data_IF_585094466743
#
_entry.id   IF_585094466743
#
_cell.length_a   1.000
_cell.length_b   1.000
_cell.length_c   1.000
_cell.angle_alpha   90.00
_cell.angle_beta   90.00
_cell.angle_gamma   90.00
#
_symmetry.space_group_name_H-M   'P 1'
#
loop_
_entity.id
_entity.type
_entity.pdbx_description
1 polymer ?
#
# COMPACT_ATOMS: atom_id res chain seq x y z
N UNK A 1 -10.88 -20.26 2.41
CA UNK A 1 -11.57 -19.98 1.80
C UNK A 1 -11.29 -19.23 0.30
N UNK A 2 -11.67 -19.08 -0.62
CA UNK A 2 -10.90 -19.52 -1.62
C UNK A 2 -10.63 -17.35 -2.38
N UNK A 3 -9.40 -17.45 -2.39
CA UNK A 3 -8.93 -15.77 -2.62
C UNK A 3 -10.09 -15.59 -3.90
N UNK A 4 -10.33 -16.00 -4.79
CA UNK A 4 -11.54 -15.75 -6.25
C UNK A 4 -12.74 -14.98 -5.25
N UNK A 5 -13.17 -15.15 -4.00
CA UNK A 5 -14.31 -14.70 -3.45
C UNK A 5 -14.14 -13.26 -2.75
N UNK A 6 -12.73 -12.93 -2.50
CA UNK A 6 -12.20 -12.11 -1.61
C UNK A 6 -12.44 -11.11 -2.66
N UNK A 7 -11.69 -11.20 -3.70
CA UNK A 7 -11.53 -10.36 -5.14
C UNK A 7 -13.11 -9.75 -5.36
N UNK A 8 -13.92 -10.88 -5.60
CA UNK A 8 -15.07 -10.64 -6.15
C UNK A 8 -16.28 -9.78 -5.08
N UNK A 9 -15.78 -10.01 -3.51
CA UNK A 9 -16.58 -9.12 -2.92
C UNK A 9 -15.63 -7.78 -2.98
N UNK A 10 -14.66 -7.76 -2.83
CA UNK A 10 -13.82 -6.71 -2.77
C UNK A 10 -14.08 -5.45 -3.93
N UNK A 11 -14.38 -5.64 -5.01
CA UNK A 11 -14.45 -5.51 -6.33
C UNK A 11 -16.09 -4.68 -6.61
N UNK A 12 -16.85 -6.00 -6.30
CA UNK A 12 -18.48 -5.35 -6.12
C UNK A 12 -18.61 -4.20 -4.56
N UNK A 13 -17.63 -4.05 -3.55
CA UNK A 13 -17.79 -2.98 -2.50
C UNK A 13 -16.85 -1.61 -3.92
N UNK A 14 -15.95 -2.08 -4.28
CA UNK A 14 -15.34 -0.53 -4.74
C UNK A 14 -15.89 -0.04 -5.90
N UNK A 15 -17.08 -0.79 -6.41
CA UNK A 15 -17.73 -0.38 -7.67
C UNK A 15 -19.33 0.47 -6.58
N UNK A 16 -19.99 -0.12 -5.52
CA UNK A 16 -20.89 0.18 -4.95
C UNK A 16 -20.65 1.62 -3.83
N UNK A 17 -19.73 1.23 -3.11
CA UNK A 17 -19.26 2.58 -2.34
C UNK A 17 -17.85 3.67 -3.10
N UNK A 18 -17.63 2.90 -4.19
CA UNK A 18 -16.05 3.98 -4.60
C UNK A 18 -15.08 4.32 -3.79
N UNK A 19 -14.19 5.45 -3.84
CA UNK A 19 -13.49 6.12 -3.03
C UNK A 19 -13.66 7.16 -2.17
N UNK A 20 -13.92 6.37 -0.77
CA UNK A 20 -15.18 8.03 -0.08
C UNK A 20 -13.90 8.68 0.49
N UNK A 21 -13.88 9.91 -0.57
CA UNK A 21 -13.39 11.10 -0.73
C UNK A 21 -12.85 11.45 0.86
N UNK A 22 -11.43 11.44 1.06
CA UNK A 22 -11.21 11.78 2.53
C UNK A 22 -10.37 10.38 3.36
N UNK A 23 -10.96 9.22 2.99
CA UNK A 23 -10.52 8.42 3.87
C UNK A 23 -8.89 7.89 3.18
N UNK A 24 -7.72 7.46 4.35
CA UNK A 24 -6.66 7.33 5.21
C UNK A 24 -6.60 6.07 4.17
N UNK A 25 -5.86 6.74 2.54
CA UNK A 25 -5.92 5.37 1.78
C UNK A 25 -3.80 5.03 1.51
N UNK A 26 -3.75 3.77 1.96
CA UNK A 26 -2.29 3.44 1.72
C UNK A 26 -1.50 3.98 0.94
N UNK A 27 -1.93 4.35 -0.23
CA UNK A 27 -1.35 5.09 -1.61
C UNK A 27 -0.78 6.52 -1.24
N UNK A 28 -1.99 7.10 -0.29
CA UNK A 28 -1.72 8.75 0.31
C UNK A 28 -0.20 8.68 0.83
N UNK A 29 0.03 7.68 1.63
CA UNK A 29 1.10 7.41 2.90
C UNK A 29 2.23 6.82 2.42
N UNK A 30 2.37 6.78 1.21
CA UNK A 30 3.53 5.83 0.20
C UNK A 30 3.88 7.02 -0.42
N UNK A 31 3.00 7.89 -1.06
CA UNK A 31 3.12 9.00 -2.14
C UNK A 31 3.65 10.31 -1.11
N UNK A 32 3.39 10.25 0.09
CA UNK A 32 4.25 11.37 0.86
C UNK A 32 5.46 10.82 1.67
N UNK A 33 5.71 9.43 1.62
CA UNK A 33 7.16 8.86 2.37
C UNK A 33 8.17 9.24 0.72
N UNK A 34 7.20 8.82 -0.32
CA UNK A 34 8.44 9.18 -1.67
C UNK A 34 8.54 10.60 -1.88
N UNK A 35 7.88 11.65 -1.53
CA UNK A 35 8.15 13.36 -1.41
C UNK A 35 9.25 13.21 -0.66
N UNK A 36 9.01 12.62 0.84
CA UNK A 36 9.91 12.84 1.86
C UNK A 36 11.11 12.64 1.25
N UNK A 37 11.22 11.26 0.73
CA UNK A 37 12.68 10.60 0.74
C UNK A 37 13.32 11.23 -0.93
N UNK A 38 12.40 11.75 -1.50
CA UNK A 38 12.95 12.16 -3.05
C UNK A 38 13.96 13.33 -2.60
N UNK A 39 12.86 14.43 -1.42
CA UNK A 39 13.66 15.74 -1.03
C UNK A 39 14.87 15.73 -0.58
N UNK A 40 14.97 14.18 0.40
CA UNK A 40 16.32 14.22 1.02
C UNK A 40 17.45 13.66 0.44
N UNK A 41 17.11 12.52 -0.45
CA UNK A 41 17.72 11.94 -1.44
C UNK A 41 18.62 13.37 -2.23
N UNK A 42 17.86 14.15 -2.61
CA UNK A 42 18.06 15.18 -3.46
C UNK A 42 19.07 16.09 -3.22
N UNK A 43 19.24 16.48 -1.33
CA UNK A 43 19.88 16.84 -0.68
C UNK A 43 21.24 15.75 -0.32
N UNK A 44 21.16 14.77 -0.81
CA UNK A 44 22.21 13.93 -0.20
C UNK A 44 23.49 14.11 -0.80
N UNK A 45 22.35 13.49 -2.73
CA UNK A 45 23.55 12.96 -3.37
C UNK A 45 23.86 13.88 -4.61
N UNK A 46 24.83 14.19 -5.08
CA UNK A 46 24.97 15.29 -5.70
C UNK A 46 24.12 14.93 -7.26
N UNK A 47 24.36 13.36 -8.06
CA UNK A 47 23.85 12.80 -8.85
C UNK A 47 22.25 12.40 -8.96
N UNK A 48 21.84 13.11 -9.54
CA UNK A 48 20.01 12.96 -10.02
C UNK A 48 19.84 11.86 -9.86
N UNK A 49 20.30 11.51 -10.75
CA UNK A 49 20.25 9.53 -11.55
C UNK A 49 20.17 8.46 -10.81
N UNK A 50 21.18 8.62 -9.26
CA UNK A 50 21.30 8.25 -8.67
C UNK A 50 20.01 7.79 -6.85
N UNK A 51 20.23 9.60 -6.70
CA UNK A 51 19.40 9.76 -5.76
C UNK A 51 18.00 9.37 -5.76
N UNK A 52 17.42 8.90 -7.41
CA UNK A 52 16.50 8.37 -7.69
C UNK A 52 15.99 7.12 -7.50
N UNK A 53 16.88 6.26 -8.27
CA UNK A 53 17.40 5.27 -8.31
C UNK A 53 16.74 4.18 -6.60
N UNK A 54 17.82 5.23 -5.65
CA UNK A 54 17.83 4.52 -4.07
C UNK A 54 16.44 4.58 -3.73
N UNK A 55 15.83 6.34 -4.29
CA UNK A 55 14.34 6.73 -3.62
C UNK A 55 13.42 5.58 -3.80
N UNK A 56 13.44 5.20 -5.27
CA UNK A 56 12.56 4.19 -6.00
C UNK A 56 13.05 2.49 -5.23
N UNK A 57 13.93 2.50 -5.24
CA UNK A 57 13.88 0.83 -4.29
C UNK A 57 13.65 1.03 -2.42
N UNK A 58 14.02 2.16 -2.28
CA UNK A 58 13.38 2.56 -0.86
C UNK A 58 12.26 2.24 -0.70
N UNK A 59 11.24 2.71 -1.24
CA UNK A 59 10.07 3.22 -1.33
C UNK A 59 9.32 2.13 -1.47
N UNK A 60 9.73 1.30 -2.40
CA UNK A 60 9.33 0.07 -2.77
C UNK A 60 9.24 -0.88 -1.88
N UNK A 61 10.37 -0.95 -1.22
CA UNK A 61 11.04 -2.23 -0.17
C UNK A 61 10.04 -1.84 0.95
N UNK A 62 10.59 -0.33 1.39
CA UNK A 62 9.28 0.04 2.56
C UNK A 62 7.97 -0.53 2.58
N UNK A 63 7.17 0.43 1.56
CA UNK A 63 5.79 -0.38 1.21
C UNK A 63 5.40 -1.94 1.30
N UNK A 64 6.41 -2.24 0.61
CA UNK A 64 6.66 -3.81 0.36
C UNK A 64 6.03 -4.43 2.35
N UNK A 65 7.84 -4.58 2.76
CA UNK A 65 7.77 -4.54 3.97
C UNK A 65 6.42 -4.48 4.83
N UNK A 66 6.44 -3.36 4.95
CA UNK A 66 4.94 -2.62 5.98
C UNK A 66 3.64 -3.32 5.20
N UNK A 67 3.01 -3.64 4.42
CA UNK A 67 1.89 -4.04 4.16
C UNK A 67 2.28 -5.68 4.39
N UNK A 68 3.42 -6.43 4.43
CA UNK A 68 3.53 -7.99 4.47
C UNK A 68 3.68 -7.78 6.00
N UNK A 69 4.95 -7.08 6.85
CA UNK A 69 4.38 -6.85 8.42
C UNK A 69 3.14 -6.98 9.00
N UNK A 70 2.10 -6.20 8.32
CA UNK A 70 0.94 -6.15 9.18
C UNK A 70 0.19 -7.46 8.59
N UNK A 71 -0.20 -7.74 7.53
CA UNK A 71 -0.49 -8.92 7.39
C UNK A 71 -0.35 -9.80 8.06
N UNK A 72 1.35 -10.40 7.84
CA UNK A 72 1.87 -11.38 9.01
C UNK A 72 1.21 -11.47 10.41
N UNK A 73 1.60 -9.95 11.12
CA UNK A 73 1.36 -9.87 12.64
C UNK A 73 -0.42 -10.05 12.84
N UNK A 74 -1.17 -10.24 11.57
CA UNK A 74 -2.38 -10.08 12.21
C UNK A 74 -2.93 -11.21 12.01
N UNK A 75 -2.45 -11.91 10.96
CA UNK A 75 -3.06 -13.71 10.46
C UNK A 75 -1.83 -14.23 11.86
N UNK A 76 -1.02 -13.76 12.70
CA UNK A 76 -0.57 -14.74 13.65
C UNK A 76 -1.23 -14.29 14.73
N UNK A 77 -1.92 -13.47 14.97
CA UNK A 77 -2.81 -12.55 16.27
C UNK A 77 -4.15 -13.62 16.24
N UNK A 78 -4.80 -13.62 14.58
CA UNK A 78 -6.18 -14.11 14.34
C UNK A 78 -6.30 -14.47 12.59
N UNK A 79 -6.36 -15.57 12.11
CA UNK A 79 -6.37 -15.72 10.50
C UNK A 79 -7.59 -14.92 10.03
N UNK A 80 -8.95 -14.90 10.80
CA UNK A 80 -9.91 -14.24 10.71
C UNK A 80 -9.29 -12.58 10.46
N UNK A 81 -8.52 -11.89 11.24
CA UNK A 81 -8.03 -10.56 10.66
C UNK A 81 -6.57 -10.38 9.76
N UNK A 82 -6.20 -11.27 9.35
CA UNK A 82 -5.70 -11.30 8.40
C UNK A 82 -6.34 -11.29 7.08
N UNK A 83 -7.54 -12.11 6.94
CA UNK A 83 -7.93 -12.19 5.84
C UNK A 83 -8.79 -10.96 5.70
N UNK A 84 -9.08 -10.17 6.69
CA UNK A 84 -10.05 -8.68 6.62
C UNK A 84 -8.88 -7.91 6.17
N UNK A 85 -7.53 -7.67 6.91
CA UNK A 85 -6.61 -7.21 6.31
C UNK A 85 -6.10 -7.33 4.69
N UNK A 86 -5.97 -8.40 4.24
CA UNK A 86 -5.73 -8.30 3.17
C UNK A 86 -6.98 -7.94 2.05
N UNK A 87 -7.91 -8.30 2.02
CA UNK A 87 -9.30 -7.77 1.83
C UNK A 87 -9.05 -6.23 1.42
N UNK A 88 -9.02 -5.45 2.63
CA UNK A 88 -8.91 -4.10 3.00
C UNK A 88 -7.85 -3.82 1.92
N UNK A 89 -6.62 -4.23 1.87
CA UNK A 89 -5.30 -4.14 1.08
C UNK A 89 -5.38 -3.73 -0.01
N UNK A 90 -6.11 -5.31 -1.08
CA UNK A 90 -6.85 -5.47 -1.99
C UNK A 90 -7.51 -3.84 -2.54
N UNK A 91 -8.89 -4.22 -2.33
CA UNK A 91 -9.50 -3.01 -2.12
C UNK A 91 -9.06 -1.33 -2.12
N UNK A 92 -8.06 -1.09 -1.25
CA UNK A 92 -7.19 0.12 -1.04
C UNK A 92 -6.34 0.42 -2.12
N UNK A 93 -5.79 -0.94 -3.04
CA UNK A 93 -5.03 -0.92 -4.07
C UNK A 93 -5.53 -1.29 -5.80
N UNK A 94 -6.76 -1.74 -5.99
CA UNK A 94 -7.83 -1.37 -6.93
C UNK A 94 -9.08 -0.70 -6.95
N UNK A 95 -8.45 0.92 -7.26
CA UNK A 95 -8.65 2.00 -7.60
C UNK A 95 -9.53 1.89 -8.53
N UNK A 96 -10.60 1.50 -8.98
CA UNK A 96 -10.78 1.54 -10.33
C UNK A 96 -11.60 2.35 -10.96
N UNK A 97 -11.93 3.51 -9.77
CA UNK A 97 -12.67 4.70 -9.60
C UNK A 97 -11.75 5.58 -9.06
#
# INVERSE_FOLDING_TARGET
MSLTYQIAIAFIADLLIGDPKGFPHPVKIIARLACALEAFSRKTFSSLKFAGIITTITVVATSFLSVWIVVLVLDHIHPWLGWVASGFFIYTTLSVR
#
